data_IF_090876602833
#
_entry.id   IF_090876602833
#
_cell.length_a   1.000
_cell.length_b   1.000
_cell.length_c   1.000
_cell.angle_alpha   90.00
_cell.angle_beta   90.00
_cell.angle_gamma   90.00
#
_symmetry.space_group_name_H-M   'P 1'
#
loop_
_entity.id
_entity.type
_entity.pdbx_description
1 polymer ?
#
# COMPACT_ATOMS: atom_id res chain seq x y z
N UNK A 1 34.24 41.24 9.09
CA UNK A 1 34.12 40.13 7.93
C UNK A 1 33.32 39.87 7.54
N UNK A 2 32.81 39.06 6.51
CA UNK A 2 31.34 38.68 5.57
C UNK A 2 31.81 37.17 5.39
N UNK A 3 30.67 36.39 5.23
CA UNK A 3 30.39 35.22 4.72
C UNK A 3 30.48 34.18 5.94
N UNK A 4 30.00 32.69 5.77
CA UNK A 4 28.70 32.23 4.85
C UNK A 4 27.15 32.22 5.57
N UNK A 5 26.90 32.57 4.46
CA UNK A 5 25.08 32.14 4.66
C UNK A 5 24.71 30.62 4.14
N UNK A 6 24.93 29.41 4.71
CA UNK A 6 25.34 28.12 3.77
C UNK A 6 23.94 28.32 2.88
N UNK A 7 23.90 27.75 2.00
CA UNK A 7 22.88 27.49 0.79
C UNK A 7 21.35 27.94 0.98
N UNK A 8 20.68 28.48 -0.51
CA UNK A 8 19.64 28.43 -0.35
C UNK A 8 18.58 27.10 -0.06
N UNK A 9 17.65 27.28 0.94
CA UNK A 9 17.27 26.01 1.04
C UNK A 9 16.22 25.58 -0.36
N UNK A 10 16.23 24.72 -0.52
CA UNK A 10 15.39 24.08 -1.68
C UNK A 10 14.47 24.03 -1.88
N UNK A 11 13.40 25.12 -2.45
CA UNK A 11 12.52 25.75 -1.99
C UNK A 11 10.99 25.01 -2.46
N UNK A 12 10.23 25.34 -2.47
CA UNK A 12 8.73 24.59 -2.51
C UNK A 12 8.68 24.60 -3.27
N UNK A 13 8.86 25.38 -4.35
CA UNK A 13 9.28 25.30 -5.82
C UNK A 13 9.41 23.79 -6.86
N UNK A 14 10.24 23.39 -6.21
CA UNK A 14 11.59 22.03 -6.72
C UNK A 14 10.86 21.15 -6.42
N UNK A 15 9.87 20.58 -5.60
CA UNK A 15 8.76 19.92 -5.82
C UNK A 15 7.62 19.82 -6.40
N UNK A 16 7.34 21.09 -7.23
CA UNK A 16 5.95 21.63 -7.58
C UNK A 16 6.53 21.06 -9.20
N UNK A 17 7.88 21.73 -9.41
CA UNK A 17 8.64 21.35 -10.55
C UNK A 17 8.67 20.18 -10.79
N UNK A 18 9.02 19.60 -10.17
CA UNK A 18 8.89 17.89 -9.86
C UNK A 18 7.43 16.57 -10.13
N UNK A 19 6.48 17.69 -9.90
CA UNK A 19 5.25 17.04 -9.73
C UNK A 19 4.64 17.53 -11.04
N UNK A 20 4.94 18.90 -11.74
CA UNK A 20 4.66 19.19 -13.19
C UNK A 20 5.07 18.21 -14.10
N UNK A 21 6.47 17.11 -14.23
CA UNK A 21 6.93 16.74 -15.13
C UNK A 21 6.94 15.61 -14.84
N UNK A 22 6.20 15.12 -13.57
CA UNK A 22 5.65 13.82 -13.30
C UNK A 22 4.17 13.53 -14.15
N UNK A 23 3.73 14.25 -15.01
CA UNK A 23 2.74 13.87 -15.77
C UNK A 23 2.91 13.66 -17.40
N UNK A 24 4.28 14.38 -17.61
CA UNK A 24 4.66 14.58 -19.27
C UNK A 24 4.86 12.96 -19.99
N UNK A 25 4.93 11.98 -18.54
CA UNK A 25 5.48 10.86 -19.61
C UNK A 25 4.74 9.30 -19.24
N UNK A 26 3.50 9.25 -19.91
CA UNK A 26 2.97 7.96 -20.17
C UNK A 26 4.11 7.12 -20.76
N UNK A 27 4.37 5.55 -20.07
CA UNK A 27 5.31 4.90 -21.02
C UNK A 27 4.30 4.56 -22.26
N UNK A 28 5.11 4.24 -23.36
CA UNK A 28 4.74 3.70 -24.08
C UNK A 28 4.40 2.25 -24.10
N UNK A 29 3.32 1.66 -24.78
CA UNK A 29 2.70 0.05 -24.48
C UNK A 29 3.89 -0.80 -24.42
N UNK A 30 4.74 -0.75 -26.11
CA UNK A 30 6.41 -1.29 -26.26
C UNK A 30 6.97 -1.52 -25.26
N UNK A 31 7.31 -0.25 -24.00
CA UNK A 31 7.74 -0.32 -23.10
C UNK A 31 7.58 -1.23 -22.11
N UNK A 32 6.05 -0.68 -21.40
CA UNK A 32 5.34 -1.75 -20.87
C UNK A 32 5.74 -3.09 -21.12
N UNK A 33 5.38 -3.87 -22.59
CA UNK A 33 5.78 -5.03 -22.69
C UNK A 33 6.98 -5.33 -22.21
N UNK A 34 7.96 -4.77 -22.36
CA UNK A 34 9.18 -4.92 -21.98
C UNK A 34 9.52 -5.07 -20.05
N UNK A 35 8.64 -4.71 -19.54
CA UNK A 35 8.41 -4.36 -18.40
C UNK A 35 7.37 -5.19 -17.36
N UNK A 36 6.98 -6.64 -18.51
CA UNK A 36 6.19 -7.10 -17.87
C UNK A 36 6.29 -8.29 -17.58
N UNK A 37 6.06 -8.50 -15.86
CA UNK A 37 6.04 -9.57 -15.49
C UNK A 37 7.85 -9.66 -14.47
N UNK A 38 8.52 -8.28 -15.03
CA UNK A 38 9.80 -8.10 -14.10
C UNK A 38 9.60 -7.51 -12.82
N UNK A 39 10.85 -7.71 -12.13
CA UNK A 39 11.09 -6.83 -10.92
C UNK A 39 11.49 -5.97 -10.99
N UNK A 40 11.05 -4.83 -10.31
CA UNK A 40 11.86 -3.30 -10.03
C UNK A 40 12.79 -3.31 -8.89
N UNK A 41 14.39 -3.10 -9.39
CA UNK A 41 15.20 -2.85 -8.89
C UNK A 41 15.72 -1.36 -8.31
N UNK A 42 15.79 -1.16 -7.30
CA UNK A 42 16.44 0.36 -6.98
C UNK A 42 17.77 0.56 -6.81
N UNK A 43 18.93 -0.35 -6.72
CA UNK A 43 20.11 -0.34 -6.54
C UNK A 43 20.81 -1.68 -6.75
N UNK A 44 22.11 -1.71 -7.48
CA UNK A 44 23.14 -2.83 -7.86
C UNK A 44 23.29 -4.34 -6.49
N UNK A 45 23.08 -3.34 -5.39
CA UNK A 45 23.27 -4.50 -3.73
C UNK A 45 22.30 -5.04 -4.09
N UNK A 46 20.67 -4.73 -4.65
CA UNK A 46 19.72 -5.96 -4.80
C UNK A 46 19.74 -6.64 -5.68
N UNK A 47 19.91 -6.13 -7.13
CA UNK A 47 20.48 -6.89 -8.10
C UNK A 47 21.58 -8.36 -7.44
N UNK A 48 22.34 -7.97 -7.20
CA UNK A 48 23.89 -8.79 -7.11
C UNK A 48 23.13 -9.87 -5.76
N UNK A 49 22.38 -9.09 -4.65
CA UNK A 49 21.69 -10.33 -3.94
C UNK A 49 20.67 -11.47 -3.94
N UNK A 50 19.91 -10.38 -5.36
CA UNK A 50 18.78 -10.89 -5.67
C UNK A 50 19.69 -11.95 -6.79
N UNK A 51 20.28 -12.00 -7.32
CA UNK A 51 21.36 -13.21 -8.68
C UNK A 51 21.81 -14.28 -7.36
N UNK A 52 22.54 -13.61 -6.88
CA UNK A 52 23.02 -14.58 -6.15
C UNK A 52 22.38 -15.32 -5.01
N UNK A 53 21.64 -15.05 -4.50
CA UNK A 53 20.32 -15.91 -4.25
C UNK A 53 19.27 -16.79 -4.40
N UNK A 54 18.97 -16.72 -5.73
CA UNK A 54 17.92 -17.14 -6.61
C UNK A 54 17.10 -16.59 -6.68
N UNK A 55 16.86 -15.44 -6.27
CA UNK A 55 15.38 -14.42 -6.14
C UNK A 55 14.71 -13.90 -7.73
N UNK A 56 15.51 -14.25 -8.58
CA UNK A 56 15.34 -13.79 -9.83
C UNK A 56 16.53 -13.73 -10.74
N UNK A 57 16.30 -14.30 -12.11
CA UNK A 57 17.24 -14.00 -13.23
C UNK A 57 18.25 -12.64 -13.29
N UNK A 58 18.91 -12.07 -13.85
CA UNK A 58 19.56 -10.91 -14.49
C UNK A 58 18.46 -10.61 -15.86
N UNK A 59 17.68 -11.23 -16.63
CA UNK A 59 16.62 -10.71 -17.17
C UNK A 59 15.46 -10.48 -16.86
N UNK A 60 15.23 -10.82 -15.61
CA UNK A 60 13.51 -10.64 -15.30
C UNK A 60 13.81 -9.71 -14.14
N UNK A 61 14.87 -8.51 -14.11
CA UNK A 61 14.94 -7.14 -13.22
C UNK A 61 15.30 -6.26 -14.16
N UNK A 62 14.79 -5.28 -13.91
CA UNK A 62 14.76 -4.20 -14.08
C UNK A 62 15.16 -3.01 -13.17
N UNK A 63 16.67 -2.75 -13.73
CA UNK A 63 17.49 -1.24 -12.45
C UNK A 63 16.55 -0.17 -12.80
N UNK A 64 16.25 0.58 -11.98
CA UNK A 64 15.75 1.66 -11.98
C UNK A 64 16.78 2.61 -12.49
N UNK A 65 16.43 3.24 -13.65
CA UNK A 65 17.31 4.64 -14.01
C UNK A 65 17.40 6.31 -13.56
N UNK A 66 17.46 7.01 -14.17
CA UNK A 66 16.94 8.25 -14.52
C UNK A 66 15.64 9.50 -15.09
N UNK A 67 15.01 7.96 -15.32
CA UNK A 67 13.76 8.25 -16.05
C UNK A 67 12.76 8.16 -15.27
N UNK A 68 12.90 7.42 -13.92
CA UNK A 68 12.32 7.34 -12.91
C UNK A 68 12.13 8.24 -12.06
N UNK A 69 11.01 8.71 -11.85
CA UNK A 69 10.49 9.49 -10.75
C UNK A 69 10.04 9.25 -9.62
N UNK A 70 10.95 9.60 -8.45
CA UNK A 70 10.62 9.31 -7.30
C UNK A 70 10.45 10.44 -6.53
N UNK A 71 8.94 9.74 -5.61
CA UNK A 71 8.17 10.53 -4.64
C UNK A 71 9.05 9.71 -3.14
N UNK A 72 9.95 10.87 -2.65
CA UNK A 72 10.54 10.44 -1.24
C UNK A 72 9.49 10.55 -0.07
N UNK A 73 9.78 9.80 0.29
CA UNK A 73 9.22 10.10 2.19
C UNK A 73 9.49 11.34 2.71
N UNK A 74 8.98 11.57 3.59
CA UNK A 74 8.99 13.37 3.98
C UNK A 74 10.30 12.60 5.47
N UNK A 75 11.21 13.78 5.31
CA UNK A 75 12.11 13.77 6.36
C UNK A 75 11.44 13.92 7.52
N UNK A 76 11.84 13.57 8.74
CA UNK A 76 11.30 13.50 10.01
C UNK A 76 11.11 15.29 10.80
N UNK A 77 11.61 16.08 9.76
CA UNK A 77 11.00 17.40 10.21
C UNK A 77 10.16 18.31 9.69
N UNK A 78 9.47 17.20 8.56
CA UNK A 78 8.66 17.74 7.71
C UNK A 78 6.89 17.27 8.48
N UNK A 79 6.53 18.18 9.33
CA UNK A 79 5.39 18.03 9.67
C UNK A 79 4.09 17.73 9.11
N UNK A 80 4.23 18.57 7.71
CA UNK A 80 3.05 18.12 6.64
C UNK A 80 3.21 17.68 5.32
N UNK A 81 2.97 16.88 4.96
CA UNK A 81 2.86 16.33 3.39
C UNK A 81 1.32 16.74 3.34
N UNK A 82 0.91 17.41 2.30
CA UNK A 82 0.30 17.55 1.34
C UNK A 82 -0.27 16.50 1.06
N UNK A 83 -1.74 16.07 1.25
CA UNK A 83 -2.15 14.83 0.02
C UNK A 83 -1.87 15.55 -1.72
N UNK A 84 -1.70 14.08 -1.54
CA UNK A 84 -0.76 14.62 -3.53
C UNK A 84 -1.76 13.37 -4.40
N UNK A 85 -2.35 14.39 -5.39
CA UNK A 85 -3.25 13.65 -6.16
C UNK A 85 -2.32 13.63 -7.97
N UNK A 86 -2.77 12.29 -8.22
CA UNK A 86 -2.07 12.01 -9.36
C UNK A 86 -2.91 11.97 -10.62
N UNK A 87 -2.68 12.57 -11.88
CA UNK A 87 -3.35 12.73 -13.20
C UNK A 87 -3.17 12.54 -13.95
N UNK A 88 -3.32 12.17 -15.06
CA UNK A 88 -2.95 11.99 -16.59
C UNK A 88 -3.26 13.28 -17.87
N UNK A 89 -2.18 14.05 -18.10
CA UNK A 89 -2.71 15.14 -18.87
C UNK A 89 -3.32 14.23 -20.57
N UNK A 90 -3.61 15.00 -20.88
CA UNK A 90 -4.24 14.59 -22.54
C UNK A 90 -2.95 15.11 -23.34
N UNK A 91 -2.28 15.97 -23.33
CA UNK A 91 -0.87 16.27 -24.30
C UNK A 91 -0.48 17.62 -23.30
N UNK A 92 0.54 17.99 -24.05
CA UNK A 92 1.76 18.62 -23.36
C UNK A 92 1.23 20.47 -22.97
N UNK A 93 -0.20 20.58 -23.41
CA UNK A 93 -0.60 21.72 -23.22
C UNK A 93 -2.29 21.95 -22.10
N UNK A 94 -2.21 20.61 -21.78
CA UNK A 94 -2.99 20.20 -20.86
C UNK A 94 -2.98 19.73 -19.50
N UNK A 95 -3.38 21.05 -18.77
CA UNK A 95 -2.88 22.02 -17.51
C UNK A 95 -3.97 21.48 -16.70
N UNK A 96 -5.60 20.94 -17.10
CA UNK A 96 -6.34 20.65 -16.36
C UNK A 96 -6.67 19.32 -15.88
N UNK A 97 -6.69 19.56 -14.39
CA UNK A 97 -6.94 18.23 -13.77
C UNK A 97 -8.15 17.93 -13.69
N UNK A 98 -8.87 16.90 -13.96
CA UNK A 98 -9.93 16.09 -14.50
C UNK A 98 -10.51 14.70 -13.22
N UNK A 99 -11.84 14.45 -13.13
CA UNK A 99 -11.81 13.44 -12.38
C UNK A 99 -11.16 11.91 -13.02
N UNK A 100 -11.81 12.22 -14.78
CA UNK A 100 -11.57 11.27 -15.48
C UNK A 100 -10.15 11.10 -15.60
N UNK A 101 -9.05 11.83 -15.39
CA UNK A 101 -7.87 12.10 -15.74
C UNK A 101 -6.67 11.58 -14.27
N UNK A 102 -7.53 11.24 -12.92
CA UNK A 102 -7.17 10.93 -12.35
C UNK A 102 -6.62 9.21 -12.13
N UNK A 103 -5.38 9.02 -12.07
CA UNK A 103 -4.64 7.70 -11.73
C UNK A 103 -4.82 6.94 -10.26
N UNK A 104 -4.47 7.72 -9.58
CA UNK A 104 -4.02 7.39 -8.05
C UNK A 104 -3.70 9.28 -7.08
N UNK A 105 -3.86 8.24 -6.19
CA UNK A 105 -2.78 9.47 -5.22
C UNK A 105 -2.32 8.93 -3.67
N UNK A 106 -2.18 10.00 -2.73
CA UNK A 106 -1.45 9.93 -1.63
C UNK A 106 -1.72 10.70 -0.32
N UNK A 107 -3.01 10.01 0.63
CA UNK A 107 -2.80 10.61 1.97
C UNK A 107 -1.66 10.55 2.94
N UNK A 108 -1.60 11.61 3.53
CA UNK A 108 -0.78 12.08 4.47
C UNK A 108 -1.41 12.66 5.76
N UNK A 109 -1.35 11.36 6.89
CA UNK A 109 -1.65 11.91 8.17
C UNK A 109 -2.92 13.10 8.60
N UNK A 110 -2.93 14.06 7.39
CA UNK A 110 -3.50 15.25 8.07
C UNK A 110 -5.01 14.78 7.44
N UNK A 111 -5.38 14.43 6.15
CA UNK A 111 -6.91 14.41 6.04
C UNK A 111 -7.24 13.33 6.73
N UNK A 112 -6.87 12.19 6.99
CA UNK A 112 -7.10 11.21 8.25
C UNK A 112 -7.57 11.84 9.30
N UNK A 113 -6.69 12.87 10.06
CA UNK A 113 -6.83 13.44 11.22
C UNK A 113 -8.47 14.35 11.03
N UNK A 114 -9.26 14.63 9.67
CA UNK A 114 -9.78 15.53 9.14
C UNK A 114 -11.06 14.94 9.15
N UNK A 115 -11.01 13.41 8.62
CA UNK A 115 -12.05 12.79 8.17
C UNK A 115 -12.35 12.42 9.56
N UNK A 116 -11.54 12.10 10.24
CA UNK A 116 -11.67 11.37 11.67
C UNK A 116 -12.47 12.36 12.51
N UNK A 117 -12.28 13.67 12.16
CA UNK A 117 -13.06 14.55 13.12
C UNK A 117 -14.68 14.59 12.16
N UNK A 118 -14.37 15.13 11.35
CA UNK A 118 -16.04 14.73 10.24
C UNK A 118 -16.46 13.74 10.77
N UNK A 119 -16.11 12.23 10.86
CA UNK A 119 -16.60 11.72 11.25
C UNK A 119 -17.35 11.68 12.71
N UNK A 120 -16.44 11.92 13.31
CA UNK A 120 -16.43 12.27 15.36
C UNK A 120 -17.83 13.28 15.35
N UNK A 121 -17.86 14.02 14.21
CA UNK A 121 -19.34 14.79 14.24
C UNK A 121 -20.14 14.04 13.51
N UNK A 122 -20.55 13.58 12.54
CA UNK A 122 -21.47 12.30 12.07
C UNK A 122 -22.07 11.41 13.11
N UNK A 123 -20.65 10.84 13.58
CA UNK A 123 -21.13 9.74 14.75
C UNK A 123 -21.79 10.32 16.07
N UNK A 124 -21.26 11.13 16.57
CA UNK A 124 -21.94 12.25 17.66
C UNK A 124 -23.33 12.87 17.66
N UNK A 125 -23.99 12.58 16.65
CA UNK A 125 -25.42 12.74 16.43
C UNK A 125 -26.21 11.27 16.84
N UNK A 126 -25.23 10.13 17.00
CA UNK A 126 -25.93 8.78 16.73
C UNK A 126 -25.85 8.00 17.96
N UNK A 127 -24.57 8.30 18.53
CA UNK A 127 -24.26 7.89 20.08
C UNK A 127 -22.87 7.84 20.58
N UNK A 128 -23.18 7.67 21.97
CA UNK A 128 -21.48 8.26 22.75
C UNK A 128 -20.63 6.53 22.89
N UNK A 129 -19.83 6.35 22.40
CA UNK A 129 -19.04 4.98 22.22
C UNK A 129 -17.54 5.29 21.90
N UNK A 130 -16.64 4.72 22.75
CA UNK A 130 -15.32 4.37 22.67
C UNK A 130 -14.60 3.98 22.03
N UNK A 131 -12.97 5.03 22.04
CA UNK A 131 -12.37 5.02 20.94
C UNK A 131 -11.27 3.63 21.12
N UNK A 132 -11.13 2.32 20.09
CA UNK A 132 -9.88 1.51 20.81
C UNK A 132 -9.12 1.63 19.32
N UNK A 133 -7.66 1.22 19.23
CA UNK A 133 -6.95 1.33 18.39
C UNK A 133 -6.68 -0.11 17.76
N UNK A 134 -6.56 -0.53 16.42
CA UNK A 134 -6.85 -1.91 16.06
C UNK A 134 -5.58 -2.42 15.36
N UNK A 135 -5.15 -3.36 15.48
CA UNK A 135 -4.19 -4.12 15.10
C UNK A 135 -4.39 -5.91 15.05
N UNK A 136 -3.92 -7.16 14.11
CA UNK A 136 -3.00 -6.84 12.95
C UNK A 136 -3.58 -7.73 11.97
N UNK A 137 -3.60 -7.64 10.24
CA UNK A 137 -4.60 -9.01 9.20
C UNK A 137 -3.72 -10.04 8.98
N UNK A 138 -4.67 -10.88 8.84
CA UNK A 138 -4.52 -11.92 7.51
C UNK A 138 -3.90 -12.16 6.54
N UNK A 139 -3.22 -12.81 5.70
CA UNK A 139 -3.57 -13.16 4.02
C UNK A 139 -3.87 -14.12 4.44
N UNK A 140 -4.81 -14.78 2.96
CA UNK A 140 -4.58 -16.01 2.12
C UNK A 140 -4.14 -15.90 0.85
N UNK A 141 -3.55 -17.43 0.46
CA UNK A 141 -3.57 -17.15 -1.21
C UNK A 141 -3.24 -19.06 -1.80
N UNK A 142 -3.92 -18.79 -2.69
CA UNK A 142 -4.17 -20.59 -3.17
C UNK A 142 -4.85 -21.41 -2.11
N UNK A 143 -6.16 -20.80 -1.33
CA UNK A 143 -6.85 -21.32 -0.83
C UNK A 143 -5.96 -21.60 0.33
N UNK A 144 -4.74 -21.41 0.94
CA UNK A 144 -4.09 -21.29 2.05
C UNK A 144 -4.56 -20.38 3.02
N UNK A 145 -4.44 -19.99 4.21
CA UNK A 145 -4.38 -18.79 5.22
C UNK A 145 -3.29 -18.94 5.70
N UNK A 146 -2.50 -17.60 5.02
CA UNK A 146 -1.39 -17.54 5.45
C UNK A 146 -1.67 -16.42 6.81
N UNK A 147 -1.71 -17.19 8.10
CA UNK A 147 -1.38 -16.38 9.30
C UNK A 147 0.23 -16.21 9.20
N UNK A 148 0.47 -14.94 9.66
CA UNK A 148 2.39 -14.66 10.24
C UNK A 148 2.57 -15.74 11.69
N UNK A 149 2.78 -16.76 11.55
CA UNK A 149 3.56 -17.00 12.60
C UNK A 149 4.41 -16.35 13.79
N UNK A 150 4.76 -16.46 15.12
CA UNK A 150 5.67 -16.02 15.85
C UNK A 150 7.06 -16.88 15.66
N UNK A 151 8.32 -15.99 16.53
CA UNK A 151 9.15 -17.07 16.24
C UNK A 151 8.79 -17.74 17.62
N UNK A 152 8.95 -18.68 17.54
CA UNK A 152 8.93 -20.08 18.99
C UNK A 152 10.52 -20.35 18.57
N UNK A 153 11.04 -19.71 19.62
CA UNK A 153 12.72 -19.77 19.82
C UNK A 153 12.86 -21.08 20.15
N UNK A 154 13.89 -21.65 20.09
CA UNK A 154 14.52 -23.15 19.82
C UNK A 154 13.49 -24.03 21.30
N UNK A 155 12.67 -24.59 20.83
CA UNK A 155 12.00 -25.01 22.12
C UNK A 155 13.04 -25.94 22.67
N UNK A 156 13.03 -25.46 24.08
CA UNK A 156 13.47 -26.45 25.46
C UNK A 156 12.07 -27.06 25.51
N UNK A 157 12.18 -28.55 25.60
CA UNK A 157 11.28 -29.29 25.67
C UNK A 157 9.73 -28.98 26.78
N UNK A 158 9.55 -27.71 27.84
CA UNK A 158 8.82 -27.19 28.21
C UNK A 158 7.80 -26.31 27.29
N UNK A 159 7.63 -26.65 26.45
CA UNK A 159 6.62 -25.12 25.28
C UNK A 159 5.46 -25.78 25.13
N UNK A 160 4.77 -26.76 25.34
CA UNK A 160 3.37 -27.38 24.87
C UNK A 160 2.45 -26.32 25.83
N UNK A 161 2.26 -25.77 27.33
CA UNK A 161 1.53 -24.65 27.49
C UNK A 161 1.58 -23.29 26.86
N UNK A 162 3.01 -22.94 26.83
CA UNK A 162 3.42 -21.75 26.24
C UNK A 162 3.13 -21.63 24.61
N UNK A 163 2.93 -22.75 23.57
CA UNK A 163 2.36 -23.04 22.68
C UNK A 163 0.46 -23.16 22.57
N UNK A 164 0.14 -23.36 23.24
CA UNK A 164 -1.31 -24.11 23.76
C UNK A 164 -2.32 -22.20 24.11
N UNK A 165 -1.25 -21.16 24.52
CA UNK A 165 -1.11 -19.87 25.14
C UNK A 165 -1.87 -19.32 24.13
N UNK A 166 -0.28 -19.52 22.99
CA UNK A 166 0.07 -18.61 22.18
C UNK A 166 -1.57 -18.63 20.81
N UNK A 167 -1.57 -19.95 20.88
CA UNK A 167 -2.90 -20.30 20.22
C UNK A 167 -4.40 -19.97 20.28
N UNK A 168 -4.40 -19.41 21.64
CA UNK A 168 -5.67 -18.61 22.29
C UNK A 168 -6.19 -17.61 22.45
N UNK A 169 -4.33 -17.23 22.25
CA UNK A 169 -4.28 -15.30 22.13
C UNK A 169 -4.33 -14.80 20.87
N UNK A 170 -3.97 -16.11 19.26
CA UNK A 170 -4.47 -15.84 17.96
C UNK A 170 -6.04 -15.48 17.85
N UNK A 171 -6.82 -16.60 18.24
CA UNK A 171 -8.11 -17.27 18.46
C UNK A 171 -8.64 -15.95 18.73
N UNK A 172 -8.63 -15.22 20.16
CA UNK A 172 -8.86 -14.21 20.90
C UNK A 172 -8.88 -13.17 19.83
N UNK A 173 -7.62 -12.49 19.06
CA UNK A 173 -7.01 -11.74 18.37
C UNK A 173 -7.74 -11.59 17.23
N UNK A 174 -8.08 -13.21 16.35
CA UNK A 174 -9.34 -13.15 15.11
C UNK A 174 -10.44 -12.67 15.55
N UNK A 175 -11.16 -12.90 16.44
CA UNK A 175 -12.91 -12.82 16.80
C UNK A 175 -12.11 -11.42 17.16
N UNK A 176 -11.76 -10.43 17.85
CA UNK A 176 -11.49 -9.27 17.86
C UNK A 176 -11.13 -8.62 16.62
N UNK A 177 -10.52 -8.87 15.47
CA UNK A 177 -10.33 -8.19 14.21
C UNK A 177 -11.59 -8.11 13.90
N UNK A 178 -12.42 -9.82 13.82
CA UNK A 178 -13.31 -9.90 12.66
C UNK A 178 -14.59 -9.17 13.50
N UNK A 179 -14.81 -8.88 14.45
CA UNK A 179 -16.11 -8.02 15.19
C UNK A 179 -15.69 -6.44 14.97
N UNK A 180 -14.27 -6.31 14.44
CA UNK A 180 -13.90 -4.73 14.70
C UNK A 180 -13.89 -4.27 12.44
N UNK A 181 -13.66 -5.52 11.87
CA UNK A 181 -13.56 -5.17 10.31
C UNK A 181 -14.32 -4.52 9.75
N UNK A 182 -16.19 -4.56 10.18
CA UNK A 182 -16.95 -3.36 9.54
C UNK A 182 -16.51 -1.72 10.32
N UNK A 183 -16.02 -1.98 11.24
CA UNK A 183 -15.81 -0.46 11.73
C UNK A 183 -14.36 -0.01 10.96
N UNK A 184 -13.30 -0.55 10.84
CA UNK A 184 -12.57 -0.53 9.76
C UNK A 184 -12.58 -0.05 8.27
N UNK A 185 -13.02 -0.55 7.71
CA UNK A 185 -13.89 -1.15 6.21
C UNK A 185 -14.55 0.44 6.21
N UNK A 186 -15.22 1.29 7.35
CA UNK A 186 -16.62 2.44 7.25
C UNK A 186 -15.05 3.25 7.41
N UNK A 187 -14.02 2.94 8.00
CA UNK A 187 -13.23 4.59 8.25
C UNK A 187 -12.17 4.87 7.01
N UNK A 188 -11.69 3.42 6.22
CA UNK A 188 -11.06 3.72 4.75
C UNK A 188 -12.32 4.48 3.61
N UNK A 189 -13.71 3.69 3.35
CA UNK A 189 -14.31 4.73 2.84
C UNK A 189 -14.61 5.74 3.21
N UNK A 190 -15.04 6.06 4.64
CA UNK A 190 -14.88 7.06 4.70
C UNK A 190 -13.99 8.74 4.25
N UNK A 191 -12.61 7.76 4.35
CA UNK A 191 -11.85 8.50 3.87
C UNK A 191 -11.23 8.76 2.60
N UNK A 192 -11.29 7.84 1.57
CA UNK A 192 -11.31 7.40 0.49
C UNK A 192 -12.64 8.49 -0.22
N UNK A 193 -14.22 8.65 0.41
CA UNK A 193 -15.00 9.69 0.06
C UNK A 193 -14.38 11.21 0.45
N UNK A 194 -13.60 11.25 1.48
CA UNK A 194 -13.38 12.58 1.69
C UNK A 194 -11.92 13.20 0.76
N UNK A 195 -11.08 12.01 -0.01
CA UNK A 195 -10.43 12.64 -0.77
C UNK A 195 -10.49 12.40 -2.24
N UNK A 196 -11.41 11.52 -2.75
CA UNK A 196 -11.04 10.80 -3.89
C UNK A 196 -12.76 9.99 -4.16
N UNK A 197 -13.55 10.92 -4.19
CA UNK A 197 -15.42 11.00 -3.71
C UNK A 197 -15.65 9.69 -5.03
N UNK A 198 -15.43 9.93 -6.21
CA UNK A 198 -15.78 9.60 -7.30
C UNK A 198 -14.89 7.69 -7.51
N UNK A 199 -13.74 7.74 -7.17
CA UNK A 199 -13.69 5.90 -6.34
C UNK A 199 -14.92 5.80 -5.49
N UNK A 200 -14.68 6.37 -4.04
CA UNK A 200 -15.32 5.79 -2.79
C UNK A 200 -17.09 5.28 -3.48
N UNK A 201 -16.89 6.08 -4.35
CA UNK A 201 -18.75 5.69 -4.96
C UNK A 201 -18.95 4.85 -6.47
N UNK A 202 -17.96 4.42 -6.63
CA UNK A 202 -17.48 3.42 -7.81
C UNK A 202 -16.85 2.19 -6.44
N UNK A 203 -16.72 1.82 -5.78
CA UNK A 203 -16.25 0.95 -4.81
C UNK A 203 -17.61 0.24 -4.37
N UNK A 204 -18.18 1.58 -3.73
CA UNK A 204 -19.64 1.51 -3.24
C UNK A 204 -20.81 1.01 -3.91
N UNK A 205 -21.14 1.15 -5.73
CA UNK A 205 -21.82 0.95 -6.70
C UNK A 205 -21.67 -0.34 -6.60
N UNK A 206 -20.42 -1.17 -6.58
CA UNK A 206 -20.00 -3.04 -7.13
C UNK A 206 -20.20 -3.32 -5.84
N UNK A 207 -19.63 -2.92 -4.58
CA UNK A 207 -19.92 -3.74 -3.25
C UNK A 207 -21.90 -3.58 -3.15
N UNK A 208 -22.80 -2.71 -3.69
CA UNK A 208 -23.99 -2.75 -3.63
C UNK A 208 -24.42 -3.64 -4.59
N UNK A 209 -24.21 -3.48 -6.05
CA UNK A 209 -24.34 -4.62 -6.96
C UNK A 209 -23.46 -6.40 -6.63
N UNK A 210 -22.52 -6.54 -5.98
CA UNK A 210 -22.08 -7.94 -5.23
C UNK A 210 -23.30 -8.20 -4.01
N UNK A 211 -23.46 -7.35 -3.23
CA UNK A 211 -24.03 -7.68 -2.30
C UNK A 211 -23.21 -7.61 -0.86
N UNK A 212 -22.08 -7.10 -0.87
CA UNK A 212 -21.07 -6.98 -0.02
C UNK A 212 -20.77 -5.61 0.66
N UNK A 213 -22.27 -5.34 1.56
CA UNK A 213 -21.97 -4.03 2.09
C UNK A 213 -22.72 -4.79 3.32
N UNK A 214 -21.43 -3.92 4.18
CA UNK A 214 -21.14 -4.26 5.85
C UNK A 214 -22.45 -3.36 6.34
N UNK A 215 -22.15 -4.31 8.16
CA UNK A 215 -23.49 -3.58 8.73
C UNK A 215 -24.04 -1.96 8.85
N UNK A 216 -22.96 -1.45 8.39
CA UNK A 216 -22.73 0.06 8.23
C UNK A 216 -22.71 0.89 7.43
N UNK A 217 -23.30 -0.28 6.13
CA UNK A 217 -23.49 0.59 4.91
C UNK A 217 -21.88 1.46 3.64
N UNK A 218 -20.73 0.12 4.48
CA UNK A 218 -19.94 0.82 3.62
C UNK A 218 -19.75 -0.67 2.80
N UNK A 219 -18.67 -0.43 2.15
CA UNK A 219 -18.22 -2.00 1.03
C UNK A 219 -17.19 -2.65 2.19
N UNK A 220 -17.48 -3.97 2.25
CA UNK A 220 -17.36 -5.09 2.70
C UNK A 220 -16.14 -5.41 2.19
N UNK A 221 -15.39 -4.70 1.99
CA UNK A 221 -13.51 -5.21 0.89
C UNK A 221 -13.18 -6.32 1.73
N UNK A 222 -12.61 -7.32 0.85
CA UNK A 222 -10.83 -7.70 1.32
C UNK A 222 -10.12 -7.29 1.45
N UNK A 223 -9.69 -7.59 3.03
CA UNK A 223 -8.13 -6.64 4.06
C UNK A 223 -7.21 -7.50 3.99
N UNK A 224 -6.48 -7.51 3.28
CA UNK A 224 -4.72 -7.95 3.16
C UNK A 224 -3.58 -7.68 3.46
N UNK A 225 -2.71 -8.07 4.53
CA UNK A 225 -1.61 -7.32 4.52
C UNK A 225 -0.43 -8.41 4.20
N UNK A 226 0.82 -7.12 3.61
CA UNK A 226 1.75 -7.93 3.02
C UNK A 226 2.60 -6.93 3.56
N UNK A 227 3.88 -8.50 3.85
CA UNK A 227 5.51 -8.12 4.43
C UNK A 227 6.49 -8.01 3.67
N UNK A 228 7.02 -7.14 3.43
CA UNK A 228 8.19 -6.96 2.33
C UNK A 228 7.80 -6.66 1.31
N UNK A 229 6.81 -6.25 0.54
CA UNK A 229 5.76 -6.30 -0.68
C UNK A 229 7.12 -6.43 -1.86
N UNK A 230 7.09 -7.18 -2.86
CA UNK A 230 8.07 -7.86 -3.31
C UNK A 230 7.19 -8.06 -4.72
N UNK A 231 6.67 -7.54 -6.05
CA UNK A 231 6.31 -8.49 -6.99
C UNK A 231 6.51 -7.14 -8.15
N UNK A 232 6.41 -8.18 -9.36
CA UNK A 232 7.03 -7.85 -10.91
C UNK A 232 5.38 -6.80 -10.95
N UNK A 233 5.97 -6.29 -12.47
CA UNK A 233 4.74 -5.62 -13.25
C UNK A 233 3.01 -6.21 -13.15
N UNK A 234 2.24 -5.80 -12.55
CA UNK A 234 1.02 -6.48 -13.49
C UNK A 234 -0.43 -5.58 -12.96
N UNK A 235 -1.30 -6.06 -13.40
CA UNK A 235 -2.96 -4.78 -13.49
C UNK A 235 -3.41 -6.15 -12.49
N UNK A 236 -3.90 -5.97 -10.68
CA UNK A 236 -5.36 -6.64 -10.60
C UNK A 236 -6.50 -6.61 -11.72
N UNK A 237 -6.81 -8.27 -10.97
CA UNK A 237 -7.83 -8.57 -11.50
C UNK A 237 -9.46 -8.53 -10.46
N UNK A 238 -9.07 -7.27 -9.85
CA UNK A 238 -9.98 -6.55 -9.33
C UNK A 238 -11.21 -6.16 -9.68
N UNK A 239 -12.42 -5.70 -8.75
CA UNK A 239 -13.56 -5.43 -9.39
C UNK A 239 -13.80 -3.79 -9.21
N UNK A 240 -12.72 -3.60 -8.33
CA UNK A 240 -12.79 -1.59 -7.26
C UNK A 240 -11.78 -1.30 -7.28
N UNK A 241 -11.43 -0.45 -7.16
CA UNK A 241 -10.32 0.39 -6.59
C UNK A 241 -9.86 -0.42 -5.54
N UNK A 242 -8.16 0.01 -5.48
CA UNK A 242 -7.68 -0.49 -4.14
C UNK A 242 -7.12 0.33 -3.73
N UNK A 243 -7.18 0.32 -2.59
CA UNK A 243 -6.58 1.22 -1.17
C UNK A 243 -6.13 0.49 -0.79
N UNK A 244 -4.73 1.23 0.36
CA UNK A 244 -3.69 0.99 1.06
C UNK A 244 -2.94 1.79 1.77
N UNK A 245 -2.71 1.44 2.69
CA UNK A 245 -1.34 1.84 3.85
C UNK A 245 -0.37 0.81 4.70
N UNK A 246 0.86 1.84 4.65
CA UNK A 246 1.59 1.36 5.19
C UNK A 246 1.37 0.83 6.92
N UNK A 247 1.11 0.27 7.40
CA UNK A 247 0.48 -0.19 8.95
C UNK A 247 2.11 0.16 9.67
N UNK A 248 3.26 -0.37 9.22
CA UNK A 248 4.74 -0.11 9.91
C UNK A 248 5.78 -0.42 8.57
N UNK A 249 7.22 0.51 9.23
CA UNK A 249 8.32 0.13 8.37
C UNK A 249 9.37 -0.04 9.48
N UNK A 250 10.33 -0.82 8.81
CA UNK A 250 11.42 -0.87 9.75
C UNK A 250 12.42 -0.10 9.23
N UNK A 251 13.31 0.37 10.04
CA UNK A 251 14.53 1.37 9.90
C UNK A 251 15.44 0.32 9.32
N UNK A 252 15.12 -0.59 9.23
CA UNK A 252 16.55 -1.42 8.11
C UNK A 252 16.01 -1.59 6.77
N UNK A 253 14.65 -1.17 6.19
CA UNK A 253 14.55 -0.52 4.76
C UNK A 253 14.66 0.93 4.47
N UNK A 254 15.87 0.92 3.94
CA UNK A 254 16.26 1.76 3.48
C UNK A 254 16.12 3.02 2.67
N UNK A 255 16.13 4.03 2.35
CA UNK A 255 15.43 5.10 1.65
C UNK A 255 15.77 5.07 -0.18
N UNK A 256 16.46 3.83 -0.33
CA UNK A 256 16.52 3.54 -1.96
C UNK A 256 15.38 2.07 -1.93
N UNK A 257 14.83 1.95 -0.93
CA UNK A 257 13.87 0.69 -1.00
C UNK A 257 12.23 1.39 -0.91
N UNK A 258 11.73 1.89 -2.22
CA UNK A 258 10.55 2.58 -1.97
C UNK A 258 9.38 1.47 -1.79
N UNK A 259 8.28 1.68 -1.68
CA UNK A 259 7.23 1.10 -1.21
C UNK A 259 6.46 0.34 -2.02
N UNK A 260 6.08 0.98 -3.41
CA UNK A 260 4.93 0.82 -3.99
C UNK A 260 5.53 1.51 -6.16
N UNK A 261 5.21 1.09 -7.07
CA UNK A 261 5.27 1.62 -8.06
C UNK A 261 4.51 1.94 -8.80
N UNK A 262 4.28 2.94 -9.56
CA UNK A 262 2.82 3.28 -11.12
C UNK A 262 3.60 3.18 -12.06
N UNK A 263 4.14 1.78 -12.65
CA UNK A 263 4.61 1.47 -13.86
C UNK A 263 4.28 2.25 -15.41
N UNK A 264 2.83 2.65 -15.17
CA UNK A 264 2.73 3.55 -16.30
C UNK A 264 3.36 4.58 -16.29
N UNK A 265 4.01 5.06 -15.53
CA UNK A 265 4.47 6.18 -15.77
C UNK A 265 5.68 6.68 -14.91
N UNK A 266 6.21 5.44 -14.66
CA UNK A 266 7.76 4.96 -14.03
C UNK A 266 8.04 5.95 -12.62
N UNK A 267 7.05 6.01 -11.74
CA UNK A 267 6.58 6.78 -10.94
C UNK A 267 7.05 6.02 -9.85
N UNK A 268 8.09 6.41 -8.40
CA UNK A 268 8.06 5.37 -7.52
C UNK A 268 7.66 6.15 -5.97
N UNK A 269 7.28 5.75 -5.49
CA UNK A 269 6.68 6.28 -4.18
C UNK A 269 7.35 5.49 -2.89
N UNK A 270 8.05 6.65 -2.03
CA UNK A 270 8.32 5.99 -0.62
C UNK A 270 7.62 7.16 0.21
N UNK A 271 7.55 5.96 1.08
CA UNK A 271 5.90 6.30 1.73
C UNK A 271 6.34 6.15 3.41
N UNK A 272 6.07 6.88 4.56
CA UNK A 272 5.93 7.08 6.24
C UNK A 272 4.82 5.68 6.66
N UNK A 273 5.03 5.15 7.57
CA UNK A 273 4.10 4.62 8.69
C UNK A 273 2.82 5.47 8.73
N UNK A 274 1.53 4.90 8.68
CA UNK A 274 0.57 5.39 7.94
C UNK A 274 -0.20 6.36 7.08
N UNK A 275 0.84 6.57 6.16
CA UNK A 275 0.59 7.32 4.79
C UNK A 275 -0.31 6.08 4.01
N UNK A 276 -1.10 6.53 3.60
CA UNK A 276 -2.45 5.52 2.16
C UNK A 276 -1.73 6.16 1.09
N UNK A 277 -2.34 5.45 0.06
CA UNK A 277 -2.58 5.33 -1.40
C UNK A 277 -3.61 4.68 -1.83
N UNK A 278 -4.30 5.00 -3.23
CA UNK A 278 -5.33 4.91 -3.81
C UNK A 278 -4.99 4.71 -5.23
N UNK A 279 -5.09 3.73 -5.78
CA UNK A 279 -5.30 3.50 -7.38
C UNK A 279 -6.50 2.79 -8.26
N UNK A 280 -6.66 3.15 -9.30
CA UNK A 280 -7.47 2.09 -9.61
C UNK A 280 -6.93 0.94 -10.67
N UNK A 281 -6.92 -0.27 -9.88
CA UNK A 281 -5.84 -1.26 -10.31
C UNK A 281 -6.46 -1.62 -11.56
N UNK A 282 -7.91 -1.52 -12.14
CA UNK A 282 -8.02 -2.35 -13.41
C UNK A 282 -7.29 -1.39 -14.19
N UNK A 283 -7.03 -0.07 -14.29
CA UNK A 283 -6.91 0.90 -15.32
C UNK A 283 -5.56 0.95 -15.11
N UNK A 284 -4.26 0.71 -14.13
CA UNK A 284 -3.17 1.08 -14.24
C UNK A 284 -1.91 -0.02 -13.86
N UNK A 285 -1.56 -0.18 -14.74
CA UNK A 285 -0.35 -0.98 -14.02
C UNK A 285 0.22 -0.68 -12.49
N UNK A 286 0.89 -1.46 -11.95
CA UNK A 286 1.87 -1.60 -10.78
C UNK A 286 2.73 -2.38 -10.39
N UNK A 287 3.51 -2.29 -9.61
CA UNK A 287 4.53 -3.49 -8.44
C UNK A 287 4.88 -2.75 -7.43
N UNK A 288 5.74 -3.16 -6.85
CA UNK A 288 6.17 -3.02 -5.81
C UNK A 288 8.26 -3.08 -5.93
N UNK A 289 8.93 -2.64 -5.88
CA UNK A 289 10.40 -2.80 -6.01
C UNK A 289 10.51 -4.04 -4.53
N UNK A 290 11.86 -4.40 -5.28
CA UNK A 290 12.33 -5.40 -4.09
C UNK A 290 13.57 -5.07 -3.30
N UNK A 291 12.43 -5.68 -2.07
CA UNK A 291 13.29 -5.13 -1.04
C UNK A 291 14.70 -5.73 -0.91
N UNK A 292 15.78 -5.25 0.07
CA UNK A 292 16.88 -6.71 0.45
C UNK A 292 16.53 -7.81 0.89
N UNK A 293 15.73 -7.83 1.91
CA UNK A 293 15.13 -8.69 3.10
C UNK A 293 14.75 -9.66 1.97
N UNK A 294 13.63 -9.51 0.79
CA UNK A 294 12.93 -10.57 -0.32
C UNK A 294 14.49 -10.79 -0.86
N UNK A 295 15.37 -9.79 -1.44
CA UNK A 295 16.33 -10.51 -2.15
C UNK A 295 17.00 -11.46 -2.14
N UNK A 296 17.60 -11.11 -0.32
CA UNK A 296 18.84 -11.93 0.20
C UNK A 296 18.02 -13.54 0.61
N UNK A 297 16.41 -13.60 1.13
CA UNK A 297 16.27 -14.39 1.55
C UNK A 297 14.30 -15.09 0.77
N UNK A 298 14.79 -15.43 -0.59
CA UNK A 298 13.66 -14.85 -1.58
C UNK A 298 12.60 -16.92 -0.88
N UNK A 299 13.00 -17.36 -0.97
CA UNK A 299 12.48 -18.40 -0.58
C UNK A 299 12.23 -18.63 1.03
N UNK A 300 12.60 -18.04 1.75
CA UNK A 300 12.36 -17.97 2.94
C UNK A 300 11.76 -16.93 3.65
N UNK A 301 11.22 -15.64 3.45
CA UNK A 301 10.67 -14.53 3.42
C UNK A 301 9.70 -14.63 4.00
N UNK A 302 8.17 -15.89 4.11
CA UNK A 302 7.71 -16.34 5.07
C UNK A 302 7.95 -16.43 6.51
N UNK A 303 8.97 -17.09 6.46
CA UNK A 303 9.89 -17.41 7.43
C UNK A 303 10.28 -16.29 8.70
N UNK A 304 11.07 -15.51 7.56
CA UNK A 304 11.62 -14.16 8.06
C UNK A 304 10.59 -13.22 8.30
N UNK A 305 9.10 -13.01 7.88
CA UNK A 305 8.04 -12.28 8.51
C UNK A 305 7.72 -12.78 9.35
N UNK A 306 7.82 -13.90 9.93
CA UNK A 306 7.36 -14.63 11.24
C UNK A 306 8.07 -14.13 12.05
N UNK A 307 9.43 -14.82 12.08
CA UNK A 307 10.31 -14.91 13.19
C UNK A 307 11.08 -13.31 13.28
N UNK A 308 10.90 -12.01 12.58
CA UNK A 308 11.52 -11.11 12.21
C UNK A 308 10.11 -9.80 11.88
N UNK A 309 8.94 -9.76 12.25
CA UNK A 309 8.04 -9.12 11.83
C UNK A 309 8.65 -7.76 12.30
N UNK A 310 9.12 -6.75 12.55
CA UNK A 310 9.99 -5.89 12.87
C UNK A 310 10.96 -5.49 11.85
N UNK A 311 11.73 -6.28 10.69
CA UNK A 311 12.29 -6.31 9.94
C UNK A 311 12.43 -5.69 8.72
N UNK A 312 10.69 -5.63 8.52
CA UNK A 312 10.62 -5.48 7.48
C UNK A 312 8.83 -4.35 7.11
N UNK A 313 8.44 -4.16 6.12
CA UNK A 313 7.53 -3.26 6.00
C UNK A 313 6.07 -3.99 5.69
N UNK A 314 4.55 -3.41 6.56
CA UNK A 314 3.92 -3.88 6.44
C UNK A 314 2.64 -3.27 6.05
N UNK A 315 2.36 -3.07 4.60
CA UNK A 315 1.27 -2.97 3.94
C UNK A 315 0.32 -3.67 4.27
N UNK A 316 -1.38 -2.60 4.44
CA UNK A 316 -2.52 -3.24 4.68
C UNK A 316 -3.20 -2.67 3.47
N UNK A 317 -4.06 -3.57 2.53
CA UNK A 317 -5.09 -3.47 0.99
C UNK A 317 -6.10 -3.61 1.66
N UNK A 318 -7.11 -2.85 1.16
CA UNK A 318 -8.67 -3.09 0.88
C UNK A 318 -8.59 -3.22 -0.70
N UNK A 319 -10.13 -4.18 -0.82
CA UNK A 319 -10.17 -4.39 -2.45
C UNK A 319 -11.76 -5.33 -2.31
N UNK A 320 -12.31 -5.08 -3.18
CA UNK A 320 -13.32 -6.49 -3.95
C UNK A 320 -12.55 -6.47 -4.87
N UNK A 321 -12.21 -7.69 -4.76
CA UNK A 321 -11.52 -9.01 -5.84
C UNK A 321 -12.53 -9.33 -6.52
N UNK A 322 -12.33 -9.64 -7.98
CA UNK A 322 -13.80 -10.06 -9.00
C UNK A 322 -13.71 -11.34 -8.28
N UNK A 323 -12.94 -12.10 -7.89
CA UNK A 323 -13.71 -13.36 -7.22
C UNK A 323 -14.24 -13.57 -6.24
N UNK A 324 -14.23 -12.29 -5.22
CA UNK A 324 -15.06 -11.63 -4.25
C UNK A 324 -16.22 -11.49 -4.91
N UNK A 325 -16.41 -10.66 -5.28
CA UNK A 325 -17.73 -10.44 -5.99
C UNK A 325 -18.52 -11.32 -7.04
N UNK A 326 -18.05 -12.04 -7.55
CA UNK A 326 -18.53 -13.37 -8.68
C UNK A 326 -18.91 -14.12 -7.47
N UNK A 327 -18.60 -14.61 -6.55
CA UNK A 327 -18.68 -16.13 -5.15
C UNK A 327 -20.08 -15.20 -4.33
N UNK A 328 -20.01 -14.07 -4.40
CA UNK A 328 -21.44 -13.42 -3.12
C UNK A 328 -22.08 -12.57 -4.19
N UNK A 329 -22.30 -12.76 -5.79
CA UNK A 329 -23.84 -12.93 -6.83
C UNK A 329 -23.92 -14.51 -7.19
N UNK A 330 -23.13 -15.42 -6.93
CA UNK A 330 -23.49 -16.95 -7.09
C UNK A 330 -24.21 -17.56 -5.78
N UNK A 331 -23.55 -17.03 -4.76
CA UNK A 331 -24.47 -17.14 -3.45
C UNK A 331 -25.73 -16.93 -3.27
N UNK A 332 -26.24 -16.42 -3.96
CA UNK A 332 -27.89 -15.57 -3.88
C UNK A 332 -28.83 -16.50 -4.82
#
# INVERSE_FOLDING_TARGET
MQHGLDAPSKSMFSLYDSLLDLCKFRVSNMELDKMKGKVIVESTAIVDAGIASGAFEATDCIMVDESWIRISRPGLSSQTLEPLIFWAPDDETDNTPMESKIFGGLEMRNIINSVLLRENIKRGMMSHGTMVKSYIGKTSTSGVTHSIPYPVGKASENSRPKRLQAIKDQQSLRIEITRASPVLQLRMHSMMLGYMPHYAYGQLNVAEESGLINRFGAPDTASFATYGYSTGFHIDNDDTITEGWVSGRSNRIKPDESNFAWANFKLLVELEPNAHWIWDARAHYHGTSMNRLCAIHPSSWKTWAKDHPEDGQWTRVNVITRSTALAAKDGR
#
